data_IF_204639755459
#
_entry.id   IF_204639755459
#
_cell.length_a   1.000
_cell.length_b   1.000
_cell.length_c   1.000
_cell.angle_alpha   90.00
_cell.angle_beta   90.00
_cell.angle_gamma   90.00
#
_symmetry.space_group_name_H-M   'P 1'
#
loop_
_entity.id
_entity.type
_entity.pdbx_description
1 polymer ?
#
# COMPACT_ATOMS: atom_id res chain seq x y z
N UNK A 1 -16.28 -2.49 25.47
CA UNK A 1 -15.76 -1.83 24.79
C UNK A 1 -14.51 -2.94 23.78
N UNK A 2 -13.44 -3.29 24.27
CA UNK A 2 -12.42 -3.95 23.30
C UNK A 2 -13.81 -5.10 22.32
N UNK A 3 -14.63 -5.62 22.73
CA UNK A 3 -15.45 -6.80 21.89
C UNK A 3 -16.51 -6.05 21.06
N UNK A 4 -16.86 -5.50 21.21
CA UNK A 4 -17.70 -4.48 20.23
C UNK A 4 -16.16 -4.06 19.24
N UNK A 5 -14.99 -3.41 19.46
CA UNK A 5 -14.44 -3.62 18.12
C UNK A 5 -13.74 -4.85 17.40
N UNK A 6 -13.85 -5.49 18.05
CA UNK A 6 -13.16 -6.73 17.37
C UNK A 6 -14.44 -7.40 16.73
N UNK A 7 -15.66 -7.42 17.26
CA UNK A 7 -16.87 -7.46 16.70
C UNK A 7 -17.20 -6.87 15.01
N UNK A 8 -17.01 -5.42 14.83
CA UNK A 8 -17.26 -4.23 14.36
C UNK A 8 -16.16 -4.37 13.30
N UNK A 9 -14.45 -5.04 13.81
CA UNK A 9 -13.57 -5.67 12.57
C UNK A 9 -13.59 -6.86 12.28
N UNK A 10 -14.56 -7.84 12.66
CA UNK A 10 -15.06 -9.06 11.81
C UNK A 10 -16.33 -8.59 10.52
N UNK A 11 -16.95 -7.62 11.26
CA UNK A 11 -18.20 -7.06 10.52
C UNK A 11 -17.02 -6.67 8.91
N UNK A 12 -16.24 -5.97 9.07
CA UNK A 12 -16.11 -4.92 8.20
C UNK A 12 -14.90 -6.38 7.39
N UNK A 13 -14.46 -7.15 7.70
CA UNK A 13 -13.75 -8.29 7.29
C UNK A 13 -14.64 -9.05 5.81
N UNK A 14 -15.52 -9.04 6.60
CA UNK A 14 -16.92 -9.80 6.10
C UNK A 14 -17.58 -9.30 5.43
N UNK A 15 -17.61 -8.12 4.98
CA UNK A 15 -18.06 -7.16 4.17
C UNK A 15 -17.09 -6.88 3.30
N UNK A 16 -15.95 -6.75 3.08
CA UNK A 16 -14.86 -6.59 2.38
C UNK A 16 -14.74 -8.05 1.46
N UNK A 17 -14.85 -9.10 2.01
CA UNK A 17 -14.98 -10.32 1.42
C UNK A 17 -15.90 -10.85 0.62
N UNK A 18 -16.95 -10.06 0.97
CA UNK A 18 -18.06 -10.41 0.50
C UNK A 18 -18.34 -9.15 -1.08
N UNK A 19 -17.66 -7.95 -0.90
CA UNK A 19 -17.75 -6.97 -2.27
C UNK A 19 -16.28 -7.67 -3.04
N UNK A 20 -15.57 -8.17 -2.25
CA UNK A 20 -14.61 -8.80 -3.08
C UNK A 20 -14.79 -10.12 -4.19
N UNK A 21 -15.67 -10.84 -3.57
CA UNK A 21 -16.15 -11.78 -4.27
C UNK A 21 -16.92 -11.52 -5.49
N UNK A 22 -17.93 -10.88 -4.86
CA UNK A 22 -19.29 -10.06 -5.71
C UNK A 22 -19.23 -9.48 -6.76
N UNK A 23 -17.68 -8.68 -6.78
CA UNK A 23 -17.43 -7.80 -7.93
C UNK A 23 -16.18 -8.46 -8.61
N UNK A 24 -15.97 -9.78 -8.60
CA UNK A 24 -14.95 -10.62 -8.85
C UNK A 24 -15.16 -10.62 -10.38
N UNK A 25 -14.64 -9.65 -10.95
CA UNK A 25 -14.86 -9.81 -11.99
C UNK A 25 -13.85 -9.97 -13.10
N UNK A 26 -12.96 -10.88 -13.72
CA UNK A 26 -11.75 -11.17 -14.02
C UNK A 26 -11.50 -10.27 -15.29
N UNK A 27 -10.43 -9.20 -15.19
CA UNK A 27 -9.65 -8.52 -16.24
C UNK A 27 -7.91 -9.32 -16.26
N UNK A 28 -8.09 -9.51 -18.15
CA UNK A 28 -6.75 -9.96 -18.62
C UNK A 28 -6.03 -8.67 -18.89
N UNK A 29 -4.54 -8.97 -17.93
CA UNK A 29 -3.98 -7.71 -18.33
C UNK A 29 -3.08 -8.67 -19.10
N UNK A 30 -2.36 -7.58 -20.13
CA UNK A 30 -1.47 -7.96 -21.34
C UNK A 30 0.08 -6.93 -20.86
N UNK A 31 0.94 -7.42 -20.72
CA UNK A 31 1.81 -6.60 -20.24
C UNK A 31 3.46 -7.30 -20.75
N UNK A 32 3.56 -6.36 -22.02
CA UNK A 32 4.40 -6.61 -22.88
C UNK A 32 4.23 -7.88 -23.76
N UNK A 33 5.28 -9.19 -23.04
CA UNK A 33 4.76 -10.60 -23.34
C UNK A 33 4.01 -11.29 -22.94
N UNK A 34 3.58 -10.91 -21.59
CA UNK A 34 3.19 -11.29 -20.72
C UNK A 34 1.46 -11.65 -20.75
N UNK A 35 1.23 -12.60 -20.20
CA UNK A 35 -0.69 -12.29 -20.04
C UNK A 35 -1.39 -12.94 -18.53
N UNK A 36 -1.77 -12.23 -17.69
CA UNK A 36 -2.39 -12.62 -16.83
C UNK A 36 -4.13 -12.65 -16.54
N UNK A 37 -4.42 -13.48 -15.87
CA UNK A 37 -6.06 -12.87 -15.82
C UNK A 37 -5.89 -13.21 -14.09
N UNK A 38 -6.46 -11.77 -13.80
CA UNK A 38 -6.98 -11.79 -12.22
C UNK A 38 -7.79 -10.99 -11.94
N UNK A 39 -8.59 -11.11 -10.37
CA UNK A 39 -10.05 -10.37 -9.93
C UNK A 39 -9.56 -8.70 -10.28
N UNK A 40 -10.50 -7.75 -10.63
CA UNK A 40 -10.05 -6.23 -10.61
C UNK A 40 -10.08 -5.76 -9.49
N UNK A 41 -10.95 -6.56 -8.52
CA UNK A 41 -10.48 -6.07 -6.89
C UNK A 41 -8.78 -6.47 -6.54
N UNK A 42 -8.67 -7.48 -6.35
CA UNK A 42 -7.28 -7.84 -6.60
C UNK A 42 -6.23 -7.24 -7.41
N UNK A 43 -6.01 -7.12 -8.79
CA UNK A 43 -5.50 -5.57 -9.49
C UNK A 43 -5.38 -4.12 -8.79
N UNK A 44 -6.60 -4.44 -8.45
CA UNK A 44 -6.97 -2.64 -7.73
C UNK A 44 -5.39 -3.05 -6.44
N UNK A 45 -5.79 -3.30 -5.60
CA UNK A 45 -5.23 -3.80 -4.18
C UNK A 45 -3.64 -4.32 -4.89
N UNK A 46 -3.15 -4.44 -5.55
CA UNK A 46 -1.60 -4.63 -5.91
C UNK A 46 -0.83 -3.70 -6.35
N UNK A 47 -1.75 -2.89 -7.66
CA UNK A 47 -1.68 -1.53 -7.57
C UNK A 47 -1.10 -0.64 -6.90
N UNK A 48 -2.04 -0.54 -5.82
CA UNK A 48 -2.31 0.24 -4.84
C UNK A 48 -1.20 -0.31 -3.66
N UNK A 49 -1.07 -1.31 -3.70
CA UNK A 49 0.43 -1.52 -2.48
C UNK A 49 1.58 -1.54 -3.45
N UNK A 50 1.84 -1.49 -4.31
CA UNK A 50 3.23 -0.78 -5.23
C UNK A 50 2.98 0.44 -5.48
N UNK A 51 2.07 1.38 -5.44
CA UNK A 51 2.09 2.67 -5.12
C UNK A 51 2.38 3.64 -3.53
N UNK A 52 2.20 2.83 -2.73
CA UNK A 52 2.36 2.96 -0.98
C UNK A 52 3.92 2.57 -1.01
N UNK A 53 4.40 0.95 -1.63
CA UNK A 53 6.06 0.55 -1.38
C UNK A 53 6.53 1.39 -2.12
N UNK A 54 5.99 2.03 -2.93
CA UNK A 54 7.14 3.22 -3.96
C UNK A 54 7.00 4.29 -3.47
N UNK A 55 6.28 4.76 -3.25
CA UNK A 55 6.15 5.90 -1.97
C UNK A 55 6.96 6.47 -0.59
N UNK A 56 6.74 4.97 -0.04
CA UNK A 56 7.51 4.65 1.10
C UNK A 56 9.13 4.38 0.85
N UNK A 57 9.56 3.78 -0.12
CA UNK A 57 11.00 3.38 -0.33
C UNK A 57 11.50 4.83 -1.05
N UNK A 58 10.39 6.21 -1.83
CA UNK A 58 11.25 7.26 -1.99
C UNK A 58 11.11 8.39 -0.54
N UNK A 59 10.33 8.24 -0.25
CA UNK A 59 10.64 8.65 1.74
C UNK A 59 11.78 8.27 2.35
N UNK A 60 12.57 7.35 2.70
CA UNK A 60 13.10 6.69 3.19
C UNK A 60 14.43 6.88 2.36
N UNK A 61 14.33 7.03 1.08
CA UNK A 61 15.79 7.50 0.45
C UNK A 61 15.76 8.83 0.28
N UNK A 62 14.90 9.44 0.67
CA UNK A 62 14.96 11.11 0.84
C UNK A 62 15.32 11.83 2.21
N UNK A 63 15.26 11.00 3.38
CA UNK A 63 15.81 11.47 4.44
C UNK A 63 17.03 11.48 4.91
N UNK A 64 17.73 11.29 3.69
CA UNK A 64 19.47 10.86 3.49
C UNK A 64 20.52 12.10 3.05
N UNK A 65 19.39 13.21 3.00
CA UNK A 65 19.91 14.65 3.00
C UNK A 65 19.91 15.08 4.38
N UNK A 66 19.90 15.31 5.14
CA UNK A 66 20.51 15.86 6.09
C UNK A 66 21.94 15.46 6.71
N UNK A 67 23.24 15.84 5.94
CA UNK A 67 24.53 15.98 6.86
C UNK A 67 25.10 17.54 6.42
N UNK A 68 25.04 18.33 7.07
CA UNK A 68 26.30 19.66 7.06
C UNK A 68 25.46 20.91 6.71
N UNK A 69 25.07 21.34 8.02
CA UNK A 69 25.50 23.08 7.90
C UNK A 69 25.76 23.39 9.63
N UNK A 70 26.95 23.77 9.20
CA UNK A 70 28.02 23.93 11.37
C UNK A 70 27.22 24.40 11.95
N UNK A 71 27.40 24.49 13.22
CA UNK A 71 28.05 25.53 14.25
C UNK A 71 29.70 24.73 15.18
N UNK A 72 30.56 24.84 14.25
CA UNK A 72 31.86 25.19 15.19
C UNK A 72 31.80 26.49 15.10
N UNK A 73 31.23 27.20 16.36
CA UNK A 73 31.24 28.81 16.59
C UNK A 73 32.81 28.74 17.71
N UNK A 74 33.39 29.97 17.89
CA UNK A 74 34.98 29.60 18.11
C UNK A 74 35.07 29.35 19.65
N UNK A 75 36.35 28.55 19.47
CA UNK A 75 36.74 28.47 21.16
C UNK A 75 37.20 29.05 21.80
N UNK A 76 36.78 30.47 22.20
CA UNK A 76 37.10 31.57 22.94
C UNK A 76 36.80 31.20 24.66
#
# INVERSE_FOLDING_TARGET
MRKVKVAAFMVIIILVMIFTLQNTEQVEIRFLFWQLALSRSLLLFLVFALGLLSGFVLSVVKIDEHHGQGQDGPDL
#
